data_IF_081683566279
#
_entry.id   IF_081683566279
#
_cell.length_a   1.000
_cell.length_b   1.000
_cell.length_c   1.000
_cell.angle_alpha   90.00
_cell.angle_beta   90.00
_cell.angle_gamma   90.00
#
_symmetry.space_group_name_H-M   'P 1'
#
loop_
_entity.id
_entity.type
_entity.pdbx_description
1 polymer ?
#
# COMPACT_ATOMS: atom_id res chain seq x y z
N UNK A 1 -5.16 0.23 -0.61
CA UNK A 1 -4.25 1.06 -0.36
C UNK A 1 -4.83 2.34 -0.03
N UNK A 2 -4.10 3.04 1.11
CA UNK A 2 -4.25 4.25 1.49
C UNK A 2 -3.31 5.36 1.74
N UNK A 3 -2.65 5.02 1.70
CA UNK A 3 -1.38 6.24 1.89
C UNK A 3 -0.76 6.99 0.78
N UNK A 4 -1.44 6.57 -0.77
CA UNK A 4 -1.30 6.99 -1.87
C UNK A 4 -1.83 6.51 -2.59
N UNK A 5 -2.25 7.24 -3.59
CA UNK A 5 -3.57 6.97 -4.67
C UNK A 5 -2.82 6.61 -6.08
N UNK A 6 -1.80 6.26 -6.10
CA UNK A 6 -0.93 4.95 -7.33
C UNK A 6 0.30 4.44 -6.57
N UNK A 7 0.70 3.86 -7.39
CA UNK A 7 2.12 3.19 -7.09
C UNK A 7 2.29 2.28 -8.11
N UNK A 8 3.74 2.47 -8.93
CA UNK A 8 4.35 1.41 -9.75
C UNK A 8 6.06 0.93 -9.06
N UNK A 9 5.34 -0.49 -9.53
CA UNK A 9 6.47 -1.47 -8.36
C UNK A 9 7.25 -2.46 -9.83
N UNK A 10 8.53 -2.03 -9.71
CA UNK A 10 9.06 -2.87 -10.59
C UNK A 10 10.12 -3.78 -10.32
N UNK A 11 10.07 -5.43 -10.01
CA UNK A 11 10.54 -6.39 -10.18
C UNK A 11 11.82 -7.01 -10.50
N UNK A 12 12.51 -5.81 -11.32
CA UNK A 12 13.84 -6.03 -12.50
C UNK A 12 12.99 -6.68 -13.88
N UNK A 13 12.21 -7.19 -14.03
CA UNK A 13 11.75 -7.96 -15.24
C UNK A 13 10.14 -7.20 -15.60
N UNK A 14 9.24 -7.03 -14.89
CA UNK A 14 7.93 -5.96 -14.79
C UNK A 14 7.82 -5.39 -13.73
N UNK A 15 6.94 -4.54 -14.51
CA UNK A 15 5.72 -2.97 -13.91
C UNK A 15 4.80 -3.53 -13.76
N UNK A 16 4.48 -3.03 -12.24
CA UNK A 16 2.81 -3.14 -11.72
C UNK A 16 2.40 -1.94 -11.29
N UNK A 17 1.34 -1.49 -11.91
CA UNK A 17 0.81 -0.09 -11.56
C UNK A 17 -0.16 -0.79 -10.59
N UNK A 18 -0.40 -0.08 -9.60
CA UNK A 18 -1.79 -0.13 -8.71
C UNK A 18 -2.78 1.36 -8.02
N UNK A 19 -4.02 1.33 -8.28
CA UNK A 19 -4.27 2.67 -8.09
C UNK A 19 -5.63 1.90 -6.77
N UNK A 20 -5.75 3.25 -5.88
CA UNK A 20 -6.31 3.08 -5.48
C UNK A 20 -8.08 3.48 -4.84
N UNK A 21 -8.33 2.53 -5.01
CA UNK A 21 -9.88 2.66 -4.62
C UNK A 21 -10.73 3.56 -3.78
N UNK A 22 -10.06 3.53 -2.72
CA UNK A 22 -11.00 4.24 -1.44
C UNK A 22 -10.52 5.90 -1.92
N UNK A 23 -8.98 6.56 -2.52
CA UNK A 23 -8.89 7.38 -2.35
C UNK A 23 -9.22 7.76 -3.67
N UNK A 24 -9.63 7.21 -4.79
CA UNK A 24 -10.22 7.53 -6.05
C UNK A 24 -11.95 7.62 -6.77
N UNK A 25 -12.37 6.80 -5.75
CA UNK A 25 -13.46 6.19 -6.23
C UNK A 25 -14.32 7.96 -6.47
N UNK A 26 -14.17 8.65 -5.27
CA UNK A 26 -15.21 9.82 -5.26
C UNK A 26 -14.77 10.98 -5.67
N UNK A 27 -13.31 10.81 -6.47
CA UNK A 27 -12.50 12.31 -7.15
C UNK A 27 -13.00 11.98 -8.61
N UNK A 28 -13.02 13.31 -9.46
CA UNK A 28 -13.49 13.50 -10.83
C UNK A 28 -12.38 12.44 -11.91
N UNK A 29 -12.80 11.70 -12.65
CA UNK A 29 -12.33 11.05 -13.56
C UNK A 29 -10.89 11.55 -14.01
N UNK A 30 -10.90 13.02 -14.08
CA UNK A 30 -9.48 13.15 -14.70
C UNK A 30 -8.19 13.03 -13.47
N UNK A 31 -8.51 13.38 -12.00
CA UNK A 31 -7.47 12.80 -10.97
C UNK A 31 -7.78 11.47 -11.19
N UNK A 32 -8.31 10.54 -11.52
CA UNK A 32 -8.26 8.85 -11.65
C UNK A 32 -6.22 8.59 -13.08
N UNK A 33 -7.29 10.03 -13.89
CA UNK A 33 -6.26 9.61 -14.79
C UNK A 33 -4.68 10.48 -15.13
N UNK A 34 -4.84 11.44 -14.58
CA UNK A 34 -3.98 11.82 -13.88
C UNK A 34 -2.68 11.15 -13.25
N UNK A 35 -3.31 9.97 -12.09
CA UNK A 35 -2.57 9.43 -11.22
C UNK A 35 -2.25 8.31 -11.64
N UNK A 36 -2.92 7.82 -12.83
CA UNK A 36 -2.61 6.36 -13.77
C UNK A 36 -1.24 7.48 -14.44
N UNK A 37 -1.27 8.34 -15.26
CA UNK A 37 -0.21 8.85 -16.04
C UNK A 37 0.72 9.49 -15.34
N UNK A 38 0.76 9.50 -13.75
CA UNK A 38 1.70 9.49 -13.29
C UNK A 38 2.37 8.44 -13.15
N UNK A 39 1.94 7.19 -12.21
CA UNK A 39 2.64 5.77 -12.54
C UNK A 39 3.26 5.28 -13.66
N UNK A 40 2.48 5.32 -14.88
CA UNK A 40 3.09 5.11 -16.34
C UNK A 40 4.20 5.76 -16.64
N UNK A 41 4.47 6.96 -16.03
CA UNK A 41 5.94 7.89 -15.97
C UNK A 41 6.80 7.21 -15.56
N UNK A 42 6.49 6.31 -14.48
CA UNK A 42 7.23 6.07 -13.97
C UNK A 42 7.48 4.80 -14.00
N UNK A 43 6.90 3.65 -14.74
CA UNK A 43 7.11 2.42 -15.53
C UNK A 43 7.76 2.78 -16.89
N UNK A 44 7.71 3.81 -17.38
CA UNK A 44 8.16 4.07 -18.75
C UNK A 44 9.73 4.20 -18.14
N UNK A 45 9.66 4.91 -17.16
CA UNK A 45 11.45 5.27 -17.20
C UNK A 45 11.96 4.39 -16.06
N UNK A 46 11.40 3.34 -15.93
CA UNK A 46 11.96 2.00 -15.01
C UNK A 46 12.29 1.06 -16.37
N UNK A 47 11.43 1.18 -17.11
CA UNK A 47 11.58 -0.14 -18.49
C UNK A 47 13.12 0.44 -19.38
N UNK A 48 12.99 2.24 -19.53
CA UNK A 48 13.75 2.40 -20.48
C UNK A 48 15.23 2.61 -19.92
N UNK A 49 15.43 2.93 -19.20
CA UNK A 49 16.60 3.02 -17.80
C UNK A 49 16.61 2.63 -16.33
N UNK A 50 16.87 1.25 -16.79
CA UNK A 50 16.74 0.39 -15.39
C UNK A 50 18.20 0.68 -14.82
N UNK A 51 19.13 1.12 -15.23
CA UNK A 51 20.58 1.37 -14.24
C UNK A 51 20.61 2.99 -13.98
N UNK A 52 19.32 3.94 -14.03
CA UNK A 52 19.54 5.39 -13.75
C UNK A 52 19.66 5.35 -11.99
N UNK A 53 20.00 6.42 -11.09
CA UNK A 53 19.70 6.88 -10.16
C UNK A 53 17.64 6.68 -10.18
N UNK A 54 16.96 6.29 -9.21
CA UNK A 54 15.35 6.15 -9.15
C UNK A 54 15.21 7.55 -8.44
N UNK A 55 15.20 8.35 -8.78
CA UNK A 55 15.02 9.75 -8.44
C UNK A 55 13.52 9.42 -8.83
N UNK A 56 12.72 9.72 -7.96
CA UNK A 56 11.21 9.61 -8.07
C UNK A 56 10.64 10.60 -8.89
N UNK A 57 11.41 11.92 -9.67
CA UNK A 57 10.50 13.10 -9.92
C UNK A 57 11.47 13.81 -10.85
N UNK A 58 12.92 12.98 -11.17
CA UNK A 58 14.06 13.91 -11.94
C UNK A 58 13.84 14.83 -12.82
N UNK A 59 14.62 15.13 -13.29
CA UNK A 59 14.28 16.14 -15.01
C UNK A 59 13.68 14.78 -15.87
N UNK A 60 14.19 13.77 -16.02
CA UNK A 60 13.12 13.04 -17.33
C UNK A 60 11.75 12.62 -16.81
N UNK A 61 11.25 12.53 -15.68
CA UNK A 61 9.68 12.58 -15.13
C UNK A 61 9.26 13.89 -15.23
N UNK A 62 9.61 15.07 -15.17
CA UNK A 62 9.58 16.53 -15.24
C UNK A 62 9.01 16.83 -16.53
N UNK A 63 9.88 15.81 -17.63
CA UNK A 63 9.78 16.79 -19.05
C UNK A 63 8.97 15.73 -19.55
N UNK A 64 8.59 14.51 -19.50
CA UNK A 64 7.84 13.37 -19.82
C UNK A 64 6.48 14.00 -19.10
N UNK A 65 6.48 14.25 -18.05
CA UNK A 65 4.91 14.86 -17.66
C UNK A 65 4.30 16.19 -18.29
N UNK A 66 5.69 16.93 -18.05
CA UNK A 66 5.30 18.14 -19.02
C UNK A 66 5.14 18.33 -20.16
N UNK A 67 5.26 17.46 -20.94
CA UNK A 67 4.90 17.11 -22.68
C UNK A 67 3.36 16.51 -22.91
N UNK A 68 3.34 15.65 -21.70
CA UNK A 68 1.55 15.12 -21.83
C UNK A 68 0.95 16.20 -21.54
N UNK A 69 1.16 17.07 -20.10
CA UNK A 69 0.45 17.97 -20.14
C UNK A 69 -0.08 18.89 -20.86
N UNK A 70 0.95 19.63 -21.91
CA UNK A 70 0.89 20.30 -23.16
C UNK A 70 0.65 19.96 -24.24
N UNK A 71 0.90 18.20 -24.41
CA UNK A 71 0.71 18.09 -26.17
C UNK A 71 -0.97 18.36 -26.32
N UNK A 72 -1.21 18.72 -27.51
CA UNK A 72 -2.27 18.54 -28.18
C UNK A 72 -2.63 17.71 -29.28
N UNK A 73 -2.06 16.49 -29.17
CA UNK A 73 -2.03 15.20 -29.66
C UNK A 73 -3.44 14.92 -29.70
N UNK A 74 -4.61 14.26 -30.59
CA UNK A 74 -5.63 13.96 -30.38
C UNK A 74 -5.78 12.61 -29.80
N UNK A 75 -6.48 12.72 -28.23
CA UNK A 75 -6.88 11.82 -27.68
C UNK A 75 -8.51 11.74 -26.90
N UNK A 76 -8.89 10.76 -27.45
CA UNK A 76 -10.36 10.71 -26.31
C UNK A 76 -10.89 10.46 -25.29
N UNK A 77 -9.39 10.30 -24.60
CA UNK A 77 -9.40 9.95 -23.32
C UNK A 77 -8.99 11.56 -22.46
N UNK A 78 -8.53 12.24 -23.23
CA UNK A 78 -8.18 13.56 -23.03
C UNK A 78 -9.41 14.45 -22.05
N UNK A 79 -9.45 14.37 -20.80
CA UNK A 79 -10.49 15.63 -20.41
C UNK A 79 -10.66 16.92 -20.85
N UNK A 80 -11.72 17.33 -20.83
CA UNK A 80 -11.87 18.85 -21.82
C UNK A 80 -10.69 20.32 -21.56
N UNK A 81 -10.33 20.04 -19.89
CA UNK A 81 -9.01 20.73 -19.62
C UNK A 81 -7.98 20.34 -19.72
N UNK A 82 -8.01 19.56 -20.32
CA UNK A 82 -6.22 18.95 -20.46
C UNK A 82 -5.91 17.95 -19.64
N UNK A 83 -4.64 17.31 -19.05
CA UNK A 83 -4.36 16.52 -18.69
C UNK A 83 -3.34 17.11 -17.30
N UNK A 84 -3.64 17.33 -16.04
CA UNK A 84 -2.82 17.97 -14.84
C UNK A 84 -2.12 17.34 -14.68
N UNK A 85 -1.56 16.08 -14.72
CA UNK A 85 -0.19 15.61 -13.63
C UNK A 85 0.72 16.10 -13.45
N UNK A 86 1.02 15.79 -11.82
CA UNK A 86 1.59 17.37 -10.73
C UNK A 86 2.79 15.61 -10.68
N UNK A 87 3.47 16.40 -9.75
CA UNK A 87 4.35 15.81 -9.16
C UNK A 87 4.24 15.30 -7.85
N UNK A 88 3.45 15.55 -7.25
CA UNK A 88 2.45 15.65 -5.69
C UNK A 88 1.11 14.88 -5.52
N UNK A 89 0.63 14.05 -5.25
CA UNK A 89 -0.51 13.70 -5.42
C UNK A 89 -0.90 15.11 -4.65
N UNK A 90 -2.40 15.41 -4.96
CA UNK A 90 -3.04 16.21 -4.38
C UNK A 90 -4.19 15.80 -3.25
N UNK A 91 -4.33 14.46 -3.08
CA UNK A 91 -5.11 13.59 -1.92
C UNK A 91 -4.84 13.84 -0.16
N UNK A 92 -4.37 14.86 -0.01
CA UNK A 92 -3.70 14.66 1.36
C UNK A 92 -5.23 15.04 2.26
N UNK A 93 -6.20 15.44 1.90
CA UNK A 93 -7.09 15.32 2.97
C UNK A 93 -8.00 14.13 3.12
N UNK A 94 -7.79 13.04 1.61
CA UNK A 94 -8.98 11.32 1.58
C UNK A 94 -7.79 10.91 2.40
N UNK A 95 -5.94 10.96 2.26
CA UNK A 95 -5.27 10.29 3.00
C UNK A 95 -4.95 10.54 4.76
N UNK A 96 -5.40 11.80 4.94
CA UNK A 96 -6.12 11.90 6.20
C UNK A 96 -6.94 11.55 6.86
N UNK A 97 -7.85 11.45 6.32
CA UNK A 97 -9.69 10.98 7.02
C UNK A 97 -8.84 9.17 6.95
N UNK A 98 -7.94 8.28 6.49
CA UNK A 98 -7.23 6.64 6.67
C UNK A 98 -6.53 7.18 7.72
N UNK A 99 -5.65 8.65 7.79
CA UNK A 99 -4.91 8.03 9.26
C UNK A 99 -5.25 8.42 10.49
N UNK A 100 -5.93 7.22 10.85
CA UNK A 100 -6.57 7.32 12.33
C UNK A 100 -5.97 6.88 13.52
N UNK A 101 -4.46 6.70 13.01
CA UNK A 101 -3.82 6.73 14.56
C UNK A 101 -2.83 6.95 15.08
N UNK A 102 -3.27 7.73 15.63
CA UNK A 102 -1.91 8.74 16.36
C UNK A 102 -1.33 8.45 17.63
N UNK A 103 -0.01 8.30 17.25
CA UNK A 103 0.92 8.09 18.07
C UNK A 103 2.29 9.51 18.44
N UNK A 104 1.87 9.65 19.63
CA UNK A 104 2.38 11.02 20.36
C UNK A 104 3.68 10.19 21.31
N UNK A 105 4.94 11.30 21.03
CA UNK A 105 5.82 11.37 21.80
C UNK A 105 5.83 11.88 23.31
N UNK A 106 5.86 10.70 24.13
CA UNK A 106 5.81 11.72 25.78
C UNK A 106 6.47 12.37 25.90
N UNK A 107 7.54 12.61 25.87
CA UNK A 107 9.02 13.51 26.06
C UNK A 107 8.73 14.90 25.02
N UNK A 108 8.83 14.84 23.93
CA UNK A 108 8.51 16.10 22.82
C UNK A 108 7.25 16.40 22.61
N UNK A 109 6.05 15.73 22.93
CA UNK A 109 4.62 15.70 22.21
C UNK A 109 4.81 15.69 20.80
N UNK A 110 6.03 15.03 20.17
CA UNK A 110 6.03 14.41 18.68
C UNK A 110 4.43 13.82 18.22
N UNK A 111 3.58 14.37 17.04
CA UNK A 111 2.52 13.60 16.82
C UNK A 111 3.13 12.61 15.60
N UNK A 112 2.74 11.28 15.03
CA UNK A 112 2.66 10.62 14.16
C UNK A 112 1.54 9.80 13.72
N UNK A 113 0.62 10.52 12.88
CA UNK A 113 -0.41 9.93 12.40
C UNK A 113 -0.40 8.35 10.87
N UNK A 114 -0.72 7.70 11.21
CA UNK A 114 -1.02 6.68 10.23
C UNK A 114 -1.92 6.12 10.39
N UNK A 115 -2.07 5.51 9.04
CA UNK A 115 -3.31 4.37 8.75
C UNK A 115 -3.01 3.20 8.99
N UNK A 116 -1.93 2.67 9.01
CA UNK A 116 -2.03 1.54 10.32
C UNK A 116 -1.66 1.48 11.78
N UNK A 117 -2.28 0.55 12.02
CA UNK A 117 -2.28 0.64 13.73
C UNK A 117 -0.51 -0.21 13.87
N UNK A 118 0.65 0.73 13.75
CA UNK A 118 1.68 0.60 13.74
C UNK A 118 2.71 1.67 14.29
N UNK A 119 3.29 1.52 15.53
CA UNK A 119 3.89 2.48 16.15
C UNK A 119 5.03 2.56 15.10
N UNK A 120 5.77 4.01 15.75
CA UNK A 120 6.92 4.28 14.79
C UNK A 120 8.13 3.52 15.19
N UNK A 121 8.90 2.74 14.28
CA UNK A 121 9.47 2.08 14.76
C UNK A 121 11.14 1.78 14.05
N UNK A 122 11.96 0.87 14.41
CA UNK A 122 13.29 1.07 13.38
C UNK A 122 12.70 0.66 11.64
N UNK A 123 11.77 0.09 11.34
CA UNK A 123 11.25 -0.13 10.16
C UNK A 123 11.03 1.34 9.57
N UNK A 124 10.92 2.62 9.83
CA UNK A 124 10.95 3.49 9.55
C UNK A 124 11.95 4.38 9.50
N UNK A 125 13.29 3.90 9.64
CA UNK A 125 14.96 4.14 9.10
C UNK A 125 14.78 4.18 7.55
N UNK A 126 15.05 5.51 6.94
CA UNK A 126 15.35 5.47 5.94
C UNK A 126 16.39 4.47 4.89
N UNK A 127 17.45 4.19 5.64
CA UNK A 127 18.62 2.86 5.34
C UNK A 127 17.76 1.89 4.95
N UNK A 128 16.93 1.70 5.84
CA UNK A 128 15.86 0.60 4.92
C UNK A 128 14.78 0.73 3.88
N UNK A 129 14.59 2.24 3.51
CA UNK A 129 13.76 2.61 2.16
C UNK A 129 14.37 2.41 1.01
N UNK A 130 15.37 1.96 1.09
CA UNK A 130 15.91 1.79 -0.15
C UNK A 130 16.72 -0.08 -0.53
N UNK A 131 15.94 -0.98 -1.30
CA UNK A 131 16.70 -2.20 -1.63
C UNK A 131 17.75 -2.04 -1.71
N UNK A 132 19.18 -2.58 -0.79
CA UNK A 132 20.03 -2.43 -1.58
C UNK A 132 20.52 -2.74 -2.37
N UNK A 133 21.70 -2.22 -3.25
CA UNK A 133 22.40 -2.92 -4.46
C UNK A 133 21.75 -4.38 -4.65
N UNK A 134 22.44 -5.31 -3.21
CA UNK A 134 22.84 -6.28 -2.95
C UNK A 134 20.93 -7.23 -3.58
N UNK A 135 19.95 -6.95 -3.15
CA UNK A 135 18.65 -7.41 -3.46
C UNK A 135 18.41 -7.18 -5.51
N UNK A 136 19.14 -6.74 -5.86
CA UNK A 136 19.01 -6.77 -7.48
C UNK A 136 20.16 -7.63 -8.22
N UNK A 137 20.88 -8.13 -7.74
CA UNK A 137 21.80 -9.33 -8.37
C UNK A 137 21.04 -10.79 -8.68
N UNK A 138 20.63 -10.65 -9.83
CA UNK A 138 20.21 -12.00 -10.63
C UNK A 138 21.75 -11.52 -11.23
N UNK A 139 22.30 -12.55 -10.52
CA UNK A 139 23.61 -13.10 -11.50
C UNK A 139 24.89 -12.39 -10.64
N UNK A 140 26.52 -13.61 -10.59
CA UNK A 140 27.18 -13.46 -10.27
C UNK A 140 27.27 -12.80 -8.64
N UNK A 141 28.32 -13.61 -7.50
CA UNK A 141 28.21 -13.55 -6.56
C UNK A 141 27.36 -14.27 -5.75
N UNK A 142 27.90 -15.88 -5.14
CA UNK A 142 26.94 -16.55 -4.16
C UNK A 142 26.60 -16.00 -3.15
N UNK A 143 24.62 -16.65 -3.13
CA UNK A 143 24.07 -16.42 -2.51
C UNK A 143 24.54 -16.11 -0.71
N UNK A 144 24.24 -15.08 -0.51
CA UNK A 144 24.73 -15.03 1.34
C UNK A 144 23.54 -15.43 1.56
N UNK A 145 23.73 -15.98 2.86
CA UNK A 145 22.65 -16.81 3.84
C UNK A 145 21.52 -15.69 4.43
N UNK A 146 20.27 -16.25 4.78
CA UNK A 146 19.26 -15.45 5.59
C UNK A 146 19.85 -14.50 7.06
N UNK A 147 20.80 -14.92 7.44
CA UNK A 147 21.41 -14.68 8.61
C UNK A 147 22.40 -13.44 7.98
N UNK A 148 23.29 -13.48 7.30
CA UNK A 148 24.31 -12.37 6.64
C UNK A 148 23.39 -11.11 6.13
N UNK A 149 21.91 -11.43 5.64
CA UNK A 149 21.16 -10.49 5.52
C UNK A 149 20.41 -9.69 6.38
N UNK A 150 20.56 -10.47 7.41
CA UNK A 150 19.73 -9.57 8.83
C UNK A 150 21.13 -9.09 9.53
N UNK A 151 22.14 -9.84 9.53
CA UNK A 151 23.65 -8.62 9.99
C UNK A 151 23.58 -7.72 9.18
N UNK A 152 23.68 -7.64 7.82
CA UNK A 152 23.53 -6.11 6.72
C UNK A 152 22.25 -5.45 7.15
N UNK A 153 21.15 -5.96 7.07
CA UNK A 153 20.17 -4.90 7.70
C UNK A 153 20.40 -4.26 8.68
N UNK A 154 20.72 -4.98 10.11
CA UNK A 154 20.77 -4.72 11.52
C UNK A 154 22.11 -3.38 11.27
N UNK A 155 23.30 -3.99 10.66
CA UNK A 155 24.11 -2.77 10.23
C UNK A 155 23.75 -1.23 9.66
N UNK A 156 23.21 -1.89 8.44
CA UNK A 156 22.66 -0.60 7.89
C UNK A 156 21.49 0.85 8.71
N UNK A 157 20.99 -0.07 9.72
CA UNK A 157 19.75 0.43 10.50
C UNK A 157 20.84 1.28 11.82
N UNK A 158 21.93 0.32 12.74
CA UNK A 158 22.55 1.32 13.33
C UNK A 158 23.51 2.35 12.97
N UNK A 159 23.86 1.86 11.99
CA UNK A 159 25.06 2.85 11.38
C UNK A 159 24.35 4.34 10.56
N UNK A 160 22.81 4.60 10.59
CA UNK A 160 22.07 5.13 9.68
C UNK A 160 22.38 6.69 10.08
N UNK A 161 22.69 7.92 9.49
CA UNK A 161 23.18 8.92 9.58
C UNK A 161 22.24 9.79 8.66
N UNK A 162 21.26 9.13 8.23
CA UNK A 162 20.77 10.26 6.90
C UNK A 162 19.86 11.29 7.78
N UNK A 163 20.15 12.11 6.84
CA UNK A 163 19.89 14.27 8.00
C UNK A 163 18.05 13.79 7.69
N UNK A 164 17.41 13.74 6.99
CA UNK A 164 15.84 13.21 6.79
C UNK A 164 15.66 11.91 7.47
N UNK A 165 16.09 11.44 8.52
CA UNK A 165 15.74 9.96 8.63
C UNK A 165 15.19 10.31 10.05
N UNK A 166 13.35 10.68 10.00
CA UNK A 166 12.84 11.35 11.44
C UNK A 166 13.09 10.57 12.54
N UNK A 167 13.03 9.23 12.12
CA UNK A 167 13.15 7.78 13.53
C UNK A 167 14.67 7.76 14.51
N UNK A 168 15.22 7.96 13.75
CA UNK A 168 16.80 8.52 14.44
C UNK A 168 17.16 9.57 14.97
N UNK A 169 16.60 10.36 13.91
CA UNK A 169 17.02 12.20 14.77
C UNK A 169 15.99 12.37 15.72
N UNK A 170 14.71 11.79 15.94
CA UNK A 170 13.89 12.01 16.90
C UNK A 170 14.40 10.96 18.14
N UNK A 171 15.36 9.43 17.90
CA UNK A 171 15.60 8.86 18.67
C UNK A 171 16.94 9.48 19.11
N UNK A 172 17.82 10.05 18.51
CA UNK A 172 19.30 10.91 18.94
C UNK A 172 18.78 12.27 20.08
N UNK A 173 18.05 13.38 19.28
CA UNK A 173 17.64 14.34 19.93
C UNK A 173 16.67 14.42 21.04
N UNK A 174 15.47 13.66 21.61
CA UNK A 174 14.44 13.63 21.92
C UNK A 174 14.93 12.34 23.22
N UNK A 175 14.92 10.94 22.35
CA UNK A 175 15.07 9.74 23.36
C UNK A 175 14.00 9.10 23.53
N UNK A 176 12.62 10.07 23.19
CA UNK A 176 11.38 9.67 23.63
C UNK A 176 10.80 8.47 22.98
N UNK A 177 9.71 7.62 23.82
CA UNK A 177 8.80 6.48 23.16
C UNK A 177 7.67 7.42 22.93
N UNK A 178 7.12 6.87 21.46
CA UNK A 178 5.75 7.18 20.95
C UNK A 178 4.92 5.76 21.42
N UNK A 179 3.67 6.84 22.02
CA UNK A 179 2.37 5.94 23.14
C UNK A 179 0.87 6.11 21.87
N UNK A 180 0.48 5.07 22.20
CA UNK A 180 -0.34 5.86 20.93
C UNK A 180 -2.14 6.32 22.39
N UNK A 181 -2.33 7.81 21.16
CA UNK A 181 -2.89 8.64 22.02
C UNK A 181 -4.51 8.68 21.39
N UNK A 182 -4.57 8.34 19.80
CA UNK A 182 -6.02 8.33 19.35
C UNK A 182 -6.10 6.84 18.10
N UNK A 183 -7.42 6.54 18.19
CA UNK A 183 -7.43 5.33 16.93
C UNK A 183 -7.92 3.99 17.85
N UNK A 184 -9.03 3.99 19.19
CA UNK A 184 -9.70 2.92 19.57
C UNK A 184 -11.25 2.94 19.20
N UNK A 185 -11.70 2.07 17.96
CA UNK A 185 -12.70 1.42 17.40
C UNK A 185 -13.85 2.14 18.07
N UNK A 186 -14.55 2.56 17.12
CA UNK A 186 -15.94 2.91 16.88
C UNK A 186 -16.77 1.90 16.69
N UNK A 187 -17.93 1.67 17.24
CA UNK A 187 -18.99 0.87 17.15
C UNK A 187 -19.08 -0.53 18.29
N UNK A 188 -19.64 -0.04 18.86
CA UNK A 188 -19.60 -1.05 20.46
C UNK A 188 -20.11 -2.81 20.34
N UNK A 189 -19.68 -3.22 21.02
CA UNK A 189 -20.31 -4.80 21.76
C UNK A 189 -19.60 -5.18 23.18
N UNK A 190 -20.27 -4.81 24.04
CA UNK A 190 -19.56 -4.84 25.45
C UNK A 190 -19.49 -6.27 25.70
N UNK A 191 -18.65 -6.74 26.31
CA UNK A 191 -18.14 -8.03 26.83
C UNK A 191 -17.60 -7.65 28.33
N UNK A 192 -18.06 -8.15 29.51
CA UNK A 192 -17.96 -7.93 30.53
C UNK A 192 -16.55 -8.41 31.24
N UNK A 193 -15.90 -8.10 31.93
CA UNK A 193 -14.73 -7.96 32.70
C UNK A 193 -14.70 -9.82 33.08
N UNK A 194 -13.53 -10.43 32.91
CA UNK A 194 -13.83 -11.85 33.51
C UNK A 194 -12.20 -11.59 34.30
N UNK A 195 -12.00 -11.70 35.60
CA UNK A 195 -10.85 -11.90 36.55
C UNK A 195 -10.32 -12.70 36.62
N UNK A 196 -8.80 -12.80 36.70
CA UNK A 196 -7.66 -13.87 37.44
C UNK A 196 -8.67 -14.53 38.25
N UNK A 197 -8.20 -16.40 38.28
CA UNK A 197 -8.28 -17.36 38.89
C UNK A 197 -7.65 -18.30 38.30
N UNK A 198 -6.27 -18.78 38.35
CA UNK A 198 -6.13 -19.67 39.54
C UNK A 198 -5.85 -21.15 38.62
N UNK A 199 -4.55 -21.71 38.76
CA UNK A 199 -4.00 -22.72 38.56
C UNK A 199 -4.35 -24.07 39.61
N UNK A 200 -5.24 -25.29 39.13
CA UNK A 200 -5.26 -25.97 40.32
C UNK A 200 -5.14 -27.04 39.54
N UNK A 201 -4.62 -28.60 39.47
CA UNK A 201 -4.03 -29.89 38.96
C UNK A 201 -5.19 -30.86 39.09
N UNK A 202 -5.40 -31.38 37.77
CA UNK A 202 -5.36 -33.12 38.39
C UNK A 202 -6.38 -34.15 37.69
N UNK A 203 -6.41 -35.01 37.21
CA UNK A 203 -6.49 -35.97 36.70
C UNK A 203 -7.71 -36.28 35.52
N UNK A 204 -7.05 -36.81 34.64
CA UNK A 204 -7.67 -37.72 33.46
C UNK A 204 -8.10 -39.01 33.63
N UNK A 205 -9.28 -39.49 34.16
CA UNK A 205 -9.78 -40.96 33.87
C UNK A 205 -10.80 -41.40 32.51
N UNK A 206 -9.99 -42.15 31.72
CA UNK A 206 -10.94 -43.04 31.07
C UNK A 206 -11.94 -42.66 29.94
N UNK A 207 -11.24 -43.18 28.80
CA UNK A 207 -12.33 -43.81 27.87
C UNK A 207 -13.80 -43.28 27.58
N UNK A 208 -14.04 -43.67 26.05
CA UNK A 208 -14.71 -45.20 25.25
C UNK A 208 -15.86 -44.06 23.82
N UNK A 209 -15.49 -44.75 23.00
CA UNK A 209 -16.38 -44.85 21.65
C UNK A 209 -16.76 -45.81 21.70
N UNK A 210 -18.12 -45.57 20.86
CA UNK A 210 -18.27 -45.93 19.86
C UNK A 210 -18.91 -45.03 18.87
N UNK A 211 -18.55 -44.66 17.21
CA UNK A 211 -18.94 -45.84 16.21
C UNK A 211 -20.28 -45.79 15.40
N UNK A 212 -20.20 -44.89 14.11
CA UNK A 212 -20.50 -45.75 13.30
C UNK A 212 -22.35 -45.62 12.79
N UNK A 213 -22.79 -45.54 11.38
CA UNK A 213 -23.71 -45.55 10.44
C UNK A 213 -24.01 -44.06 9.51
N UNK A 214 -24.22 -43.82 8.61
CA UNK A 214 -24.91 -45.20 7.38
C UNK A 214 -25.57 -43.64 6.27
N UNK A 215 -25.04 -43.25 5.24
CA UNK A 215 -25.96 -43.68 4.23
C UNK A 215 -26.20 -42.37 3.32
N UNK A 216 -26.87 -42.82 2.09
CA UNK A 216 -26.65 -42.14 0.74
C UNK A 216 -27.69 -40.62 0.35
N UNK A 217 -27.32 -40.25 -0.51
CA UNK A 217 -28.24 -39.42 -1.34
C UNK A 217 -29.09 -38.60 -1.14
N UNK A 218 -29.43 -37.22 -2.26
CA UNK A 218 -30.46 -36.51 -2.86
C UNK A 218 -30.08 -35.34 -2.64
N UNK A 219 -30.16 -34.25 -3.96
CA UNK A 219 -31.03 -33.19 -4.31
C UNK A 219 -30.56 -32.16 -4.37
N UNK A 220 -30.24 -31.31 -5.60
CA UNK A 220 -30.10 -29.84 -5.76
C UNK A 220 -31.03 -29.06 -4.69
N UNK A 221 -29.91 -27.87 -4.42
CA UNK A 221 -30.47 -26.75 -4.27
C UNK A 221 -29.72 -25.35 -4.24
N UNK A 222 -29.80 -24.58 -5.63
CA UNK A 222 -29.03 -23.31 -5.45
C UNK A 222 -29.84 -22.62 -4.59
N UNK A 223 -29.00 -22.01 -3.43
CA UNK A 223 -29.17 -20.40 -3.02
C UNK A 223 -28.21 -19.54 -2.73
N UNK A 224 -27.81 -18.54 -3.23
CA UNK A 224 -27.05 -17.17 -3.80
C UNK A 224 -26.39 -16.72 -2.43
N UNK A 225 -25.50 -17.01 -1.89
CA UNK A 225 -24.72 -15.78 -1.28
C UNK A 225 -23.85 -15.50 -1.71
N UNK A 226 -24.14 -13.60 -1.29
CA UNK A 226 -23.51 -12.68 -1.84
C UNK A 226 -22.65 -12.24 -1.23
N UNK A 227 -21.54 -13.06 -1.68
CA UNK A 227 -19.74 -12.47 -1.43
C UNK A 227 -19.45 -11.37 -1.98
N UNK A 228 -19.43 -10.59 -0.89
CA UNK A 228 -18.77 -9.04 -1.29
C UNK A 228 -17.18 -9.30 -1.47
N UNK A 229 -16.56 -9.84 -2.79
CA UNK A 229 -15.41 -9.61 -3.14
C UNK A 229 -14.78 -8.60 -3.33
N UNK A 230 -13.59 -8.25 -2.04
CA UNK A 230 -12.69 -7.06 -3.08
C UNK A 230 -12.33 -7.88 -4.32
N UNK A 231 -12.81 -8.08 -5.34
CA UNK A 231 -11.96 -8.60 -6.73
C UNK A 231 -11.31 -7.45 -7.34
N UNK A 232 -10.21 -7.54 -7.85
CA UNK A 232 -9.22 -6.78 -8.82
C UNK A 232 -10.05 -6.13 -10.06
N UNK A 233 -11.07 -5.60 -9.95
CA UNK A 233 -11.05 -4.38 -11.33
C UNK A 233 -10.58 -4.22 -12.00
N UNK A 234 -10.74 -4.38 -13.33
CA UNK A 234 -9.88 -4.11 -14.64
C UNK A 234 -10.00 -2.44 -14.64
N UNK A 235 -8.78 -1.98 -15.10
CA UNK A 235 -8.97 -0.56 -14.74
C UNK A 235 -10.27 -0.34 -16.30
N UNK A 236 -10.50 -0.51 -16.85
CA UNK A 236 -12.09 -0.69 -17.96
C UNK A 236 -13.16 -0.57 -17.15
N UNK A 237 -13.14 -1.20 -16.19
CA UNK A 237 -14.20 -1.23 -15.08
C UNK A 237 -14.53 0.41 -14.27
N UNK A 238 -14.14 1.06 -14.59
CA UNK A 238 -14.02 2.37 -13.50
C UNK A 238 -14.21 3.36 -14.97
N UNK A 239 -14.42 3.11 -16.66
CA UNK A 239 -14.12 3.76 -17.50
C UNK A 239 -15.95 3.11 -17.85
N UNK A 240 -16.77 4.21 -17.72
CA UNK A 240 -17.91 3.37 -18.86
C UNK A 240 -17.76 3.24 -20.07
N UNK A 241 -17.59 2.03 -20.94
CA UNK A 241 -17.21 2.08 -21.87
C UNK A 241 -18.40 3.02 -22.79
N UNK A 242 -17.85 3.44 -24.02
CA UNK A 242 -18.77 4.41 -24.86
C UNK A 242 -19.57 3.35 -25.12
N UNK A 243 -21.22 3.49 -25.49
CA UNK A 243 -22.21 3.03 -26.16
C UNK A 243 -22.00 2.98 -27.59
N UNK A 244 -20.95 2.80 -28.38
CA UNK A 244 -20.76 2.65 -29.57
C UNK A 244 -21.82 1.51 -30.63
N UNK A 245 -22.89 2.35 -31.66
CA UNK A 245 -23.49 0.96 -32.15
C UNK A 245 -22.79 0.70 -32.94
N UNK A 246 -23.52 -0.43 -33.60
CA UNK A 246 -22.50 -1.50 -34.23
C UNK A 246 -22.00 -0.71 -35.62
N UNK A 247 -22.23 0.16 -35.81
CA UNK A 247 -21.22 1.07 -36.92
C UNK A 247 -20.26 2.41 -36.47
N UNK A 248 -19.79 2.18 -35.23
CA UNK A 248 -18.33 2.80 -34.61
C UNK A 248 -18.81 4.14 -34.37
N UNK A 249 -19.98 4.43 -34.02
CA UNK A 249 -19.80 6.46 -33.85
C UNK A 249 -20.28 5.82 -32.56
N UNK A 250 -19.28 6.83 -31.89
CA UNK A 250 -20.13 7.49 -30.24
C UNK A 250 -21.20 8.24 -29.96
N UNK A 251 -22.11 7.55 -29.70
CA UNK A 251 -23.51 8.49 -29.17
C UNK A 251 -23.18 9.66 -27.91
N UNK A 252 -23.41 10.96 -28.43
CA UNK A 252 -23.31 11.90 -27.24
C UNK A 252 -24.26 12.05 -26.33
#
# INVERSE_FOLDING_TARGET
MTLCAGVCMFDGALCRIRLSGPLLQYRPVADLKATLLHEMIHAFIFLCRPRHSRDDHGPMFQSIMGAINTSAAPDHQRPPQGYQISIYHSFKDEVNVHRRHVWQCGRCGEEVRRAMNRPPSVADCMALRQPGQWERGRGQFGGITAEEKEKERQRRITTCRHPRCNWHLHGRMCGGAFVKVAGSEDSGQGKAGRGKRGRAEETAGEQVAPAAAGGASGGSGSKKGNASGSGNRRIEDFFRRPVVDGKGKAKK
#
